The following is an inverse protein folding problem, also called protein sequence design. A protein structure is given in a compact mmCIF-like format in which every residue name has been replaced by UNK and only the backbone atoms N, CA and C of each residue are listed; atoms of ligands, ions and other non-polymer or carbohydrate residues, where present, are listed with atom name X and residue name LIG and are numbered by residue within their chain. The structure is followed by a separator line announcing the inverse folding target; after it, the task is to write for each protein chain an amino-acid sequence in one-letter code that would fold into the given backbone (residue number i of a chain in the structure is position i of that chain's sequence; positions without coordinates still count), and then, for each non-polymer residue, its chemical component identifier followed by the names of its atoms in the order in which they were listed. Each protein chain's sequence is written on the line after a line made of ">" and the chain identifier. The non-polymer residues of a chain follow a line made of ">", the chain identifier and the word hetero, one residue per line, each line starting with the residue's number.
data_IF_474491895157
#
_entry.id   IF_474491895157
#
_cell.length_a   1.000
_cell.length_b   1.000
_cell.length_c   1.000
_cell.angle_alpha   90.00
_cell.angle_beta   90.00
_cell.angle_gamma   90.00
#
_symmetry.space_group_name_H-M   'P 1'
#
loop_
_entity.id
_entity.type
_entity.pdbx_description
1 polymer ?
#
# COMPACT_ATOMS: atom_id res chain seq x y z
N UNK A 1 -18.40 3.63 17.72
CA UNK A 1 -18.26 4.63 16.37
C UNK A 1 -17.87 3.66 15.22
N UNK A 2 -17.96 2.40 14.65
CA UNK A 2 -16.94 1.93 13.78
C UNK A 2 -17.68 1.58 12.18
N UNK A 3 -18.09 2.54 11.47
CA UNK A 3 -17.93 2.11 10.12
C UNK A 3 -16.03 1.79 9.76
N UNK A 4 -15.91 0.79 9.72
CA UNK A 4 -15.08 0.07 8.94
C UNK A 4 -15.34 0.07 7.70
N UNK A 5 -15.38 0.76 6.56
CA UNK A 5 -15.47 0.79 4.86
C UNK A 5 -14.34 -0.22 4.55
N UNK A 6 -14.69 -1.28 5.12
CA UNK A 6 -13.97 -3.04 4.67
C UNK A 6 -14.19 -2.87 3.46
N UNK A 7 -12.76 -3.37 2.52
CA UNK A 7 -12.82 -3.41 1.12
C UNK A 7 -13.26 -4.89 0.86
N UNK A 8 -14.07 -5.16 0.32
CA UNK A 8 -14.17 -7.13 -0.50
C UNK A 8 -13.10 -7.21 -0.82
N UNK A 9 -12.57 -8.29 -0.56
CA UNK A 9 -11.18 -8.70 -1.34
C UNK A 9 -11.33 -9.79 -2.05
N UNK A 10 -12.72 -10.26 -2.75
CA UNK A 10 -13.14 -11.27 -3.11
C UNK A 10 -12.45 -11.08 -4.78
N UNK A 11 -12.61 -10.32 -5.62
CA UNK A 11 -12.25 -10.17 -6.96
C UNK A 11 -10.53 -9.81 -6.70
N UNK A 12 -10.23 -9.18 -5.66
CA UNK A 12 -8.45 -9.04 -5.52
C UNK A 12 -8.35 -10.40 -5.50
N UNK A 13 -8.37 -11.33 -4.78
CA UNK A 13 -8.28 -12.74 -4.35
C UNK A 13 -8.44 -13.86 -5.42
N UNK A 14 -9.81 -13.57 -6.37
CA UNK A 14 -9.06 -14.04 -7.81
C UNK A 14 -8.80 -13.74 -8.67
N UNK A 15 -8.33 -12.32 -8.23
CA UNK A 15 -7.12 -11.66 -9.65
C UNK A 15 -5.71 -12.28 -8.80
N UNK A 16 -5.48 -12.37 -8.14
CA UNK A 16 -3.94 -12.63 -7.59
C UNK A 16 -3.66 -14.31 -7.77
N UNK A 17 -4.90 -14.93 -7.57
CA UNK A 17 -4.82 -16.35 -7.73
C UNK A 17 -4.84 -16.84 -9.30
N UNK A 18 -5.18 -16.08 -10.23
CA UNK A 18 -4.64 -15.80 -11.63
C UNK A 18 -3.74 -15.51 -11.91
N UNK A 19 -2.57 -15.21 -11.09
CA UNK A 19 -1.54 -14.29 -11.72
C UNK A 19 0.24 -14.65 -10.29
N UNK A 20 -0.57 -15.80 -10.16
CA UNK A 20 0.70 -16.20 -9.25
C UNK A 20 1.72 -16.37 -9.21
N UNK A 21 2.57 -16.38 -10.86
CA UNK A 21 3.73 -16.35 -11.28
C UNK A 21 4.10 -14.93 -11.07
N UNK A 22 3.52 -13.69 -11.00
CA UNK A 22 3.69 -11.90 -10.86
C UNK A 22 4.25 -11.95 -9.04
N UNK A 23 5.45 -11.57 -8.72
CA UNK A 23 5.22 -10.78 -7.69
C UNK A 23 4.91 -9.01 -7.59
N UNK A 24 3.92 -9.42 -7.00
CA UNK A 24 2.63 -7.93 -6.88
C UNK A 24 3.69 -7.26 -5.83
N UNK A 25 4.54 -7.08 -4.61
CA UNK A 25 5.17 -6.85 -3.96
C UNK A 25 6.24 -5.82 -4.83
N UNK A 26 7.12 -6.44 -6.25
CA UNK A 26 7.41 -5.14 -7.03
C UNK A 26 7.30 -5.16 -8.64
N UNK A 27 6.22 -5.51 -8.64
CA UNK A 27 5.53 -5.09 -9.92
C UNK A 27 5.41 -3.64 -10.29
N UNK A 28 5.11 -3.91 -11.16
CA UNK A 28 4.96 -1.86 -11.77
C UNK A 28 3.64 -1.42 -11.94
N UNK A 29 2.63 -0.69 -11.07
CA UNK A 29 1.48 -0.76 -11.31
C UNK A 29 1.26 0.81 -11.57
N UNK A 30 2.06 1.47 -11.96
CA UNK A 30 2.24 2.90 -12.11
C UNK A 30 2.14 3.09 -13.62
N UNK A 31 2.60 1.97 -14.37
CA UNK A 31 2.28 1.72 -16.10
C UNK A 31 1.43 1.17 -16.75
N UNK A 32 0.98 1.25 -17.42
CA UNK A 32 -0.19 0.69 -17.97
C UNK A 32 0.22 -0.43 -18.66
N UNK A 33 0.99 -0.63 -19.40
CA UNK A 33 1.34 -1.46 -20.04
C UNK A 33 1.66 -2.95 -19.06
N UNK A 34 2.17 -2.71 -18.17
CA UNK A 34 2.51 -3.61 -16.87
C UNK A 34 1.19 -4.28 -16.33
N UNK A 35 -0.11 -3.72 -16.14
CA UNK A 35 -1.77 -3.45 -15.62
C UNK A 35 -2.15 -4.76 -16.31
N UNK A 36 -2.13 -4.45 -17.79
CA UNK A 36 -2.60 -5.05 -19.09
C UNK A 36 -1.92 -6.25 -19.67
N UNK A 37 -0.81 -6.12 -18.94
CA UNK A 37 -0.15 -7.95 -18.67
C UNK A 37 -0.88 -8.86 -17.66
N UNK A 38 -1.43 -8.56 -16.73
CA UNK A 38 -2.29 -9.41 -16.08
C UNK A 38 -3.18 -9.83 -16.41
N UNK A 39 -3.88 -11.34 -15.69
CA UNK A 39 -4.80 -12.28 -16.45
C UNK A 39 -5.99 -11.68 -16.32
N UNK A 40 -6.82 -10.73 -16.63
CA UNK A 40 -7.87 -10.24 -16.37
C UNK A 40 -9.52 -10.80 -16.87
N UNK A 41 -9.27 -12.37 -16.80
CA UNK A 41 -10.37 -13.24 -17.46
C UNK A 41 -11.33 -13.74 -16.57
N UNK A 42 -12.66 -13.09 -16.73
CA UNK A 42 -13.54 -12.87 -15.93
C UNK A 42 -13.61 -11.82 -15.05
N UNK A 43 -12.50 -10.62 -15.04
CA UNK A 43 -13.02 -9.84 -14.18
C UNK A 43 -12.29 -8.38 -15.04
N UNK A 44 -13.04 -8.51 -16.21
CA UNK A 44 -12.49 -7.34 -17.11
C UNK A 44 -13.90 -5.90 -16.82
N UNK A 45 -15.00 -5.93 -16.17
CA UNK A 45 -15.49 -5.01 -15.86
C UNK A 45 -14.97 -4.45 -14.85
N UNK A 46 -14.48 -5.23 -13.62
CA UNK A 46 -14.03 -5.15 -12.70
C UNK A 46 -13.03 -4.13 -12.67
N UNK A 47 -11.87 -3.85 -13.48
CA UNK A 47 -10.10 -4.05 -14.03
C UNK A 47 -10.50 -2.37 -13.34
N UNK A 48 -11.43 -1.28 -13.35
CA UNK A 48 -11.10 -0.12 -12.72
C UNK A 48 -11.31 0.19 -11.03
N UNK A 49 -11.88 -0.60 -10.79
CA UNK A 49 -12.53 -0.86 -9.07
C UNK A 49 -11.37 -1.37 -8.68
N UNK A 50 -10.48 -2.47 -9.26
CA UNK A 50 -9.36 -3.85 -8.88
C UNK A 50 -7.96 -2.66 -8.79
N UNK A 51 -8.19 -1.78 -9.75
CA UNK A 51 -6.17 -1.19 -9.81
C UNK A 51 -6.24 -0.64 -8.34
N UNK A 52 -7.15 0.30 -7.93
CA UNK A 52 -6.73 1.29 -6.76
C UNK A 52 -6.68 -0.01 -5.68
N UNK A 53 -7.28 -1.41 -5.45
CA UNK A 53 -6.96 -2.14 -4.90
C UNK A 53 -5.90 -2.72 -5.05
N UNK A 54 -5.37 -3.31 -5.88
CA UNK A 54 -4.09 -3.75 -6.13
C UNK A 54 -2.73 -3.02 -5.99
N UNK A 55 -3.18 -1.71 -6.47
CA UNK A 55 -2.11 -0.77 -5.58
C UNK A 55 -2.34 -0.38 -4.10
N UNK A 56 -3.45 -0.66 -3.46
CA UNK A 56 -3.08 -0.74 -1.90
C UNK A 56 -2.50 -1.98 -1.44
N UNK A 57 -2.59 -2.91 -1.93
CA UNK A 57 -2.33 -4.48 -1.76
C UNK A 57 -0.86 -4.45 -1.67
N UNK A 58 -0.43 -3.79 -3.02
CA UNK A 58 0.98 -3.70 -2.81
C UNK A 58 1.60 -3.03 -2.30
N UNK A 59 1.35 -1.96 -1.74
CA UNK A 59 1.54 -0.55 -0.41
C UNK A 59 1.70 -1.36 0.59
N UNK A 60 0.79 -2.14 1.14
CA UNK A 60 0.80 -2.90 2.04
C UNK A 60 1.95 -4.00 2.22
N UNK A 61 1.78 -4.96 1.05
CA UNK A 61 3.04 -6.06 0.61
C UNK A 61 4.58 -5.45 1.33
N UNK A 62 4.82 -3.97 0.81
CA UNK A 62 6.00 -3.54 1.33
C UNK A 62 6.58 -3.41 2.47
N UNK A 63 5.18 -3.09 3.54
CA UNK A 63 5.12 -2.64 5.23
C UNK A 63 5.36 -4.29 5.62
N UNK A 64 4.33 -5.25 4.88
CA UNK A 64 4.21 -6.66 5.72
C UNK A 64 5.43 -7.33 5.83
N UNK A 65 6.01 -8.52 6.46
CA UNK A 65 6.86 -9.72 6.02
C UNK A 65 6.43 -10.23 5.14
N UNK A 66 7.81 -10.91 4.31
CA UNK A 66 7.75 -11.55 2.83
C UNK A 66 6.62 -12.73 3.02
N UNK A 67 6.65 -13.41 4.17
CA UNK A 67 6.06 -14.87 4.29
C UNK A 67 4.62 -14.39 4.63
N UNK A 68 4.63 -13.34 5.06
CA UNK A 68 2.87 -13.31 5.52
C UNK A 68 2.40 -12.01 5.07
N UNK A 69 2.06 -12.70 3.67
CA UNK A 69 1.21 -11.72 2.89
C UNK A 69 -0.34 -11.48 2.80
N UNK A 70 -0.84 -12.67 4.11
CA UNK A 70 -2.26 -12.44 4.19
C UNK A 70 -2.48 -11.17 5.74
N UNK A 71 -1.44 -10.90 5.91
CA UNK A 71 -1.52 -9.88 7.03
C UNK A 71 -2.29 -8.46 6.36
N UNK A 72 -1.40 -8.49 4.93
CA UNK A 72 -1.82 -7.43 4.14
C UNK A 72 -3.07 -7.40 3.55
N UNK A 73 -3.30 -8.55 3.48
CA UNK A 73 -5.31 -8.58 3.00
C UNK A 73 -6.22 -8.52 4.48
N UNK A 74 -5.82 -8.88 5.59
CA UNK A 74 -6.60 -8.24 6.51
C UNK A 74 -6.55 -6.94 6.97
N UNK A 75 -5.23 -6.80 6.98
CA UNK A 75 -5.26 -5.20 7.06
C UNK A 75 -5.99 -4.22 5.81
N UNK A 76 -6.07 -4.47 4.77
CA UNK A 76 -7.21 -4.39 3.70
C UNK A 76 -8.67 -3.99 4.13
N UNK A 77 -8.82 -5.70 4.71
CA UNK A 77 -10.26 -5.59 4.98
C UNK A 77 -10.76 -5.03 6.21
N UNK A 78 -9.75 -4.62 7.10
CA UNK A 78 -9.64 -3.22 8.05
C UNK A 78 -10.03 -2.13 7.58
N UNK A 79 -9.80 -1.50 6.03
CA UNK A 79 -9.83 -0.51 5.59
C UNK A 79 -8.52 0.26 5.93
N UNK A 80 -7.26 -0.70 6.23
CA UNK A 80 -6.23 0.27 6.48
C UNK A 80 -5.11 0.27 4.81
N UNK A 81 -5.20 0.83 4.19
CA UNK A 81 -4.30 1.05 2.35
C UNK A 81 -3.35 1.57 2.54
N UNK A 82 -2.72 1.89 3.36
CA UNK A 82 -1.88 2.71 3.06
C UNK A 82 -0.52 2.51 4.37
N UNK A 83 1.17 2.44 4.36
CA UNK A 83 1.62 2.76 5.52
C UNK A 83 1.63 4.20 6.28
N UNK A 84 1.43 5.29 5.47
CA UNK A 84 0.69 6.65 6.30
C UNK A 84 -0.27 7.10 7.08
N UNK A 85 -1.63 5.82 7.08
CA UNK A 85 -2.66 5.79 7.46
C UNK A 85 -2.07 5.33 8.25
N UNK A 86 -1.19 4.11 8.74
CA UNK A 86 -0.89 3.10 10.09
C UNK A 86 -0.12 4.19 10.61
N UNK A 87 0.75 5.17 10.15
CA UNK A 87 2.09 6.01 11.23
C UNK A 87 0.85 7.16 11.80
N UNK A 88 -0.46 7.45 11.16
CA UNK A 88 -1.39 8.34 11.58
C UNK A 88 -1.94 7.25 12.73
N UNK A 89 -2.34 6.69 12.84
CA UNK A 89 -3.43 6.31 13.68
C UNK A 89 -2.71 6.22 15.40
N UNK A 90 -1.57 5.74 15.79
CA UNK A 90 -0.44 6.33 17.04
C UNK A 90 -0.60 4.30 17.30
N UNK A 91 0.68 3.85 17.89
CA UNK A 91 1.47 2.81 17.96
C UNK A 91 0.20 1.84 18.66
N UNK A 92 -0.38 2.47 19.84
CA UNK A 92 -1.37 1.61 20.90
C UNK A 92 -2.44 1.07 19.90
N UNK A 93 -3.07 2.55 19.44
CA UNK A 93 -4.13 1.89 18.71
C UNK A 93 -4.03 1.35 17.45
N UNK A 94 -2.88 1.50 16.77
CA UNK A 94 -2.73 0.20 15.91
C UNK A 94 -2.75 -1.00 16.25
N UNK A 95 -2.06 -1.17 16.94
CA UNK A 95 -1.92 -2.61 17.41
C UNK A 95 -2.62 -3.29 18.52
N UNK A 96 -3.19 -2.24 18.88
CA UNK A 96 -4.96 -2.90 19.26
C UNK A 96 -6.22 -3.27 18.65
N UNK A 97 -5.82 -2.26 17.12
CA UNK A 97 -7.04 -2.56 16.63
C UNK A 97 -6.85 -3.79 15.46
N UNK A 98 -5.56 -4.09 15.41
CA UNK A 98 -5.23 -5.00 13.96
C UNK A 98 -4.66 -6.40 15.38
N UNK A 99 -5.10 -6.45 16.13
CA UNK A 99 -4.62 -8.15 16.92
C UNK A 99 -4.72 -9.05 16.32
N UNK A 100 -5.87 -8.79 15.81
CA UNK A 100 -6.62 -10.07 15.04
C UNK A 100 -5.44 -10.08 13.44
N UNK A 101 -5.39 -8.99 12.78
CA UNK A 101 -4.56 -9.49 11.15
C UNK A 101 -3.23 -10.02 11.53
N UNK A 102 -2.96 -9.44 12.96
CA UNK A 102 -1.31 -10.02 13.48
C UNK A 102 -1.83 -11.68 14.09
N UNK A 103 -2.57 -12.68 14.53
CA UNK A 103 -2.84 -13.67 15.26
C UNK A 103 -2.37 -13.63 16.53
N UNK A 104 -2.57 -12.79 17.06
CA UNK A 104 -2.05 -12.26 18.47
C UNK A 104 -0.44 -12.18 18.96
N UNK A 105 0.12 -11.85 17.57
CA UNK A 105 1.92 -11.56 17.91
C UNK A 105 1.69 -10.10 17.51
N UNK A 106 1.82 -9.29 18.89
CA UNK A 106 1.94 -7.99 19.24
C UNK A 106 3.60 -7.04 18.25
N UNK A 107 4.52 -8.80 18.32
CA UNK A 107 6.18 -7.85 17.62
C UNK A 107 5.78 -7.75 16.48
N UNK A 108 5.32 -8.62 15.66
CA UNK A 108 4.76 -8.57 14.24
C UNK A 108 3.86 -7.11 13.92
N UNK A 109 3.31 -6.60 14.45
CA UNK A 109 2.62 -5.36 14.73
C UNK A 109 3.34 -4.19 14.77
N UNK A 110 4.40 -4.30 15.72
CA UNK A 110 4.95 -3.24 15.71
C UNK A 110 6.04 -3.03 15.10
N UNK A 111 6.61 -4.24 14.42
CA UNK A 111 7.51 -4.26 13.26
C UNK A 111 6.89 -3.50 11.66
N UNK A 112 5.59 -4.00 11.60
CA UNK A 112 4.87 -3.23 11.03
C UNK A 112 4.87 -1.86 10.71
N UNK A 113 4.54 -1.13 11.88
CA UNK A 113 4.44 -0.37 12.60
C UNK A 113 5.41 0.87 12.55
N UNK A 114 7.04 0.31 13.12
CA UNK A 114 8.21 0.88 12.54
C UNK A 114 8.50 1.25 11.27
N UNK A 115 8.17 0.04 10.58
CA UNK A 115 8.30 0.22 8.91
C UNK A 115 7.41 1.37 8.66
N UNK A 116 5.95 1.09 8.71
CA UNK A 116 5.43 1.92 8.46
C UNK A 116 5.68 3.81 8.97
N UNK A 117 6.51 3.84 10.06
CA UNK A 117 6.85 5.19 10.13
C UNK A 117 7.65 5.49 9.53
N UNK A 118 9.01 4.57 9.41
CA UNK A 118 10.19 4.70 8.89
C UNK A 118 9.62 5.22 6.81
N UNK A 119 8.54 4.94 6.60
CA UNK A 119 8.11 4.57 5.55
C UNK A 119 7.99 6.22 4.66
N UNK A 120 7.25 6.50 5.99
CA UNK A 120 6.33 7.97 5.90
C UNK A 120 8.08 8.94 6.30
N UNK A 121 8.42 8.99 6.77
CA UNK A 121 10.11 9.81 7.03
C UNK A 121 10.62 9.88 5.28
N UNK A 122 10.88 9.01 4.93
CA UNK A 122 11.41 8.49 3.58
C UNK A 122 10.76 9.48 2.75
N UNK A 123 9.28 9.49 2.43
CA UNK A 123 8.42 9.88 2.07
C UNK A 123 8.59 11.29 1.79
N UNK A 124 8.32 12.03 3.24
CA UNK A 124 8.32 13.39 3.57
C UNK A 124 10.09 13.96 2.64
N UNK A 125 10.82 13.08 3.16
CA UNK A 125 12.48 13.73 2.65
C UNK A 125 12.28 13.58 1.06
N UNK A 126 12.22 12.62 0.65
CA UNK A 126 12.10 12.67 -1.54
C UNK A 126 11.03 14.07 -1.51
N UNK A 127 9.79 14.14 -0.74
CA UNK A 127 9.24 14.95 -1.41
C UNK A 127 9.66 16.63 -0.98
N UNK A 128 10.44 16.53 -0.45
CA UNK A 128 11.13 17.53 0.13
C UNK A 128 12.67 18.02 -0.41
N UNK A 129 13.33 17.18 -1.13
CA UNK A 129 14.59 17.03 -2.64
C UNK A 129 13.44 17.42 -3.61
N UNK A 130 12.54 17.06 -3.54
CA UNK A 130 12.07 17.08 -5.35
C UNK A 130 11.91 18.56 -5.12
N UNK A 131 10.90 19.19 -4.53
CA UNK A 131 10.54 20.49 -4.27
C UNK A 131 11.89 21.55 -4.47
N UNK A 132 12.75 21.01 -3.45
CA UNK A 132 14.04 21.76 -3.72
C UNK A 132 14.46 21.75 -4.69
N UNK A 133 14.97 20.82 -5.77
CA UNK A 133 15.26 20.44 -7.00
C UNK A 133 14.69 21.30 -8.53
N UNK A 134 12.71 21.35 -7.84
CA UNK A 134 12.29 22.07 -8.75
C UNK A 134 12.28 23.61 -8.60
N UNK A 135 12.91 24.05 -7.52
CA UNK A 135 12.95 25.61 -7.00
C UNK A 135 14.02 26.17 -7.24
N UNK A 136 15.26 25.11 -7.91
CA UNK A 136 16.74 25.11 -8.54
C UNK A 136 16.63 25.21 -9.60
N UNK A 137 15.33 24.61 -10.54
CA UNK A 137 15.89 24.24 -11.63
C UNK A 137 14.79 25.95 -12.22
N UNK A 138 13.29 26.18 -11.27
CA UNK A 138 13.04 27.32 -12.08
C UNK A 138 13.43 28.82 -11.64
N UNK A 139 14.54 28.91 -10.63
CA UNK A 139 15.65 30.23 -10.54
C UNK A 139 16.63 30.13 -11.41
N UNK A 140 17.19 28.62 -11.85
CA UNK A 140 17.89 28.66 -13.17
C UNK A 140 17.55 29.20 -14.50
N UNK A 141 16.07 28.72 -14.88
CA UNK A 141 14.82 29.37 -15.89
C UNK A 141 15.06 30.43 -15.69
N UNK A 142 15.19 31.27 -15.00
CA UNK A 142 14.57 32.68 -14.54
C UNK A 142 12.78 33.11 -14.71
N UNK A 143 12.33 31.36 -14.37
CA UNK A 143 10.85 31.79 -14.33
C UNK A 143 10.22 31.99 -13.08
N UNK A 144 11.15 32.96 -11.98
CA UNK A 144 10.18 33.31 -10.91
C UNK A 144 11.51 35.10 -10.77
N UNK A 145 10.47 35.80 -10.52
CA UNK A 145 11.14 37.19 -10.43
C UNK A 145 10.10 37.36 -9.67
#
# INVERSE_FOLDING_TARGET
>A
MKNATGMSLKDLNRLLRKNKSIDFRTHDFLRQISIDQLNWKGLEDEKNNLIPQLKAYQRMLRIVPEDDTDIAKELLEMGISSSLQIAEMGKKMFIEDSEKAFRKKPELAQDVYQKALTLRKLLALQYIDQIQRSEAHSKAAGLNK
#
